data_IF_846347997434
#
_entry.id   IF_846347997434
#
_cell.length_a   1.000
_cell.length_b   1.000
_cell.length_c   1.000
_cell.angle_alpha   90.00
_cell.angle_beta   90.00
_cell.angle_gamma   90.00
#
_symmetry.space_group_name_H-M   'P 1'
#
loop_
_entity.id
_entity.type
_entity.pdbx_description
1 polymer ?
#
# COMPACT_ATOMS: atom_id res chain seq x y z
N UNK A 1 9.23 -11.12 34.96
CA UNK A 1 9.43 -10.16 35.90
C UNK A 1 8.45 -8.85 35.33
N UNK A 2 7.08 -8.44 36.56
CA UNK A 2 6.44 -7.27 35.88
C UNK A 2 7.11 -6.28 35.72
N UNK A 3 7.04 -5.53 34.55
CA UNK A 3 7.59 -4.42 34.51
C UNK A 3 6.86 -3.03 35.09
N UNK A 4 7.88 -2.25 35.89
CA UNK A 4 7.35 -1.28 36.61
C UNK A 4 6.21 -0.47 36.18
N UNK A 5 5.31 0.24 36.63
CA UNK A 5 4.54 1.10 35.81
C UNK A 5 5.10 2.64 35.13
N UNK A 6 6.56 2.38 35.60
CA UNK A 6 7.08 3.74 34.85
C UNK A 6 7.99 3.66 33.51
N UNK A 7 7.68 1.83 33.44
CA UNK A 7 8.59 1.77 31.93
C UNK A 7 7.57 2.13 30.84
N UNK A 8 5.94 1.59 31.29
CA UNK A 8 5.03 1.91 30.55
C UNK A 8 4.74 3.34 29.70
N UNK A 9 5.34 4.12 30.26
CA UNK A 9 5.47 5.30 29.29
C UNK A 9 6.07 6.29 28.46
N UNK A 10 7.11 5.06 28.09
CA UNK A 10 7.95 5.52 26.93
C UNK A 10 7.75 4.24 25.64
N UNK A 11 6.99 4.93 24.99
CA UNK A 11 6.42 4.21 23.44
C UNK A 11 7.96 3.32 23.31
N UNK A 12 7.91 1.67 23.16
CA UNK A 12 8.58 0.83 22.54
C UNK A 12 8.63 1.49 21.17
N UNK A 13 10.00 2.12 20.88
CA UNK A 13 10.42 2.52 19.68
C UNK A 13 10.82 1.39 19.27
N UNK A 14 10.59 0.77 17.35
CA UNK A 14 11.31 0.39 17.13
C UNK A 14 12.56 0.05 17.22
N UNK A 15 13.37 -0.97 17.39
CA UNK A 15 14.85 -1.14 17.37
C UNK A 15 15.03 -1.61 16.39
N UNK A 16 16.82 -1.49 15.68
CA UNK A 16 17.32 -2.06 14.39
C UNK A 16 16.84 -3.40 14.23
N UNK A 17 17.52 -3.83 15.85
CA UNK A 17 16.94 -5.37 15.68
C UNK A 17 15.55 -5.74 15.25
N UNK A 18 14.24 -4.84 15.46
CA UNK A 18 13.15 -5.82 15.36
C UNK A 18 12.91 -4.87 13.47
N UNK A 19 13.28 -4.18 13.32
CA UNK A 19 13.31 -4.05 11.31
C UNK A 19 13.98 -5.04 10.76
N UNK A 20 14.94 -5.99 11.04
CA UNK A 20 15.69 -6.31 10.59
C UNK A 20 14.56 -7.46 10.22
N UNK A 21 13.66 -8.32 10.82
CA UNK A 21 12.70 -9.40 10.90
C UNK A 21 11.67 -8.68 9.79
N UNK A 22 11.31 -6.98 9.92
CA UNK A 22 10.38 -6.72 8.91
C UNK A 22 10.79 -6.22 7.38
N UNK A 23 12.09 -6.32 6.89
CA UNK A 23 12.42 -6.13 6.28
C UNK A 23 11.95 -6.95 5.17
N UNK A 24 12.11 -8.26 5.28
CA UNK A 24 11.48 -9.34 4.67
C UNK A 24 10.39 -9.28 4.53
N UNK A 25 9.73 -8.79 5.03
CA UNK A 25 7.86 -8.98 5.59
C UNK A 25 7.83 -7.49 4.49
N UNK A 26 8.20 -6.20 4.44
CA UNK A 26 7.74 -5.29 4.25
C UNK A 26 8.10 -5.77 2.50
N UNK A 27 9.03 -6.29 2.04
CA UNK A 27 9.47 -6.64 1.00
C UNK A 27 8.30 -7.77 -0.02
N UNK A 28 7.63 -8.65 0.99
CA UNK A 28 6.69 -9.50 0.48
C UNK A 28 5.47 -8.48 0.21
N UNK A 29 4.74 -7.53 1.04
CA UNK A 29 4.04 -6.96 1.49
C UNK A 29 4.04 -5.71 -0.19
N UNK A 30 5.14 -4.89 -0.36
CA UNK A 30 5.50 -4.29 -1.61
C UNK A 30 4.99 -4.84 -2.56
N UNK A 31 5.92 -6.22 -3.08
CA UNK A 31 5.25 -7.00 -3.99
C UNK A 31 3.88 -7.53 -4.06
N UNK A 32 3.30 -8.01 -2.98
CA UNK A 32 1.56 -8.21 -2.99
C UNK A 32 0.89 -6.68 -3.57
N UNK A 33 1.12 -5.75 -2.55
CA UNK A 33 0.44 -4.14 -3.82
C UNK A 33 1.03 -4.60 -4.71
N UNK A 34 1.46 -4.06 -5.57
CA UNK A 34 1.92 -4.09 -6.75
C UNK A 34 0.82 -5.18 -7.75
N UNK A 35 1.02 -6.34 -7.82
CA UNK A 35 0.19 -7.36 -7.73
C UNK A 35 -1.42 -7.03 -7.83
N UNK A 36 -2.01 -6.79 -6.48
CA UNK A 36 -3.23 -6.40 -6.34
C UNK A 36 -3.21 -4.64 -7.06
N UNK A 37 -2.55 -3.93 -7.37
CA UNK A 37 -2.93 -3.00 -7.63
C UNK A 37 -2.92 -3.31 -9.16
N UNK A 38 -2.17 -3.55 -9.79
CA UNK A 38 -2.74 -4.59 -11.27
C UNK A 38 -3.93 -4.91 -11.18
N UNK A 39 -4.19 -5.84 -10.19
CA UNK A 39 -5.47 -6.32 -10.83
C UNK A 39 -7.02 -5.54 -10.17
N UNK A 40 -6.79 -4.54 -9.44
CA UNK A 40 -7.70 -3.51 -9.30
C UNK A 40 -7.64 -2.73 -10.73
N UNK A 41 -6.33 -2.36 -10.83
CA UNK A 41 -6.64 -1.60 -12.31
C UNK A 41 -7.29 -2.66 -13.70
N UNK A 42 -7.33 -3.57 -13.56
CA UNK A 42 -7.75 -4.52 -14.58
C UNK A 42 -9.24 -4.16 -14.83
N UNK A 43 -10.00 -3.77 -13.88
CA UNK A 43 -11.40 -4.16 -13.35
C UNK A 43 -11.72 -2.27 -13.26
N UNK A 44 -10.75 -1.37 -13.30
CA UNK A 44 -11.03 -0.01 -13.39
C UNK A 44 -11.41 0.77 -14.64
N UNK A 45 -12.48 1.56 -14.96
CA UNK A 45 -12.37 2.36 -15.59
C UNK A 45 -12.09 3.53 -16.22
N UNK A 46 -11.59 3.94 -14.64
CA UNK A 46 -10.91 5.30 -14.86
C UNK A 46 -9.94 5.17 -14.01
N UNK A 47 -8.99 6.73 -13.78
CA UNK A 47 -7.68 6.48 -13.09
C UNK A 47 -8.26 6.83 -11.76
N UNK A 48 -9.05 7.45 -11.41
CA UNK A 48 -9.48 7.78 -10.20
C UNK A 48 -11.02 7.69 -9.70
N UNK A 49 -11.50 7.59 -8.50
CA UNK A 49 -12.85 7.12 -8.25
C UNK A 49 -13.03 8.63 -8.11
N UNK A 50 -12.72 9.85 -8.10
CA UNK A 50 -13.27 11.12 -8.54
C UNK A 50 -13.73 11.26 -9.92
N UNK A 51 -12.89 10.79 -10.89
CA UNK A 51 -13.24 10.87 -12.23
C UNK A 51 -14.46 9.61 -12.55
N UNK A 52 -14.56 8.19 -11.57
CA UNK A 52 -15.38 7.48 -12.36
C UNK A 52 -16.81 8.05 -11.75
N UNK A 53 -16.70 9.05 -10.22
CA UNK A 53 -18.35 9.45 -9.87
C UNK A 53 -18.23 10.53 -10.83
N UNK A 54 -17.26 11.45 -11.58
CA UNK A 54 -17.38 12.52 -11.52
C UNK A 54 -18.69 12.33 -13.29
N UNK A 55 -18.02 11.10 -14.35
CA UNK A 55 -18.25 10.51 -15.37
C UNK A 55 -19.80 9.89 -15.67
N UNK A 56 -20.31 9.28 -13.86
CA UNK A 56 -21.33 8.43 -13.52
C UNK A 56 -22.06 9.07 -12.92
N UNK A 57 -22.28 9.68 -12.10
CA UNK A 57 -23.08 10.21 -11.12
C UNK A 57 -23.38 9.45 -9.52
N UNK A 58 -22.48 8.51 -9.62
CA UNK A 58 -21.93 7.78 -8.59
C UNK A 58 -21.39 6.72 -8.65
N UNK A 59 -21.09 5.53 -7.53
CA UNK A 59 -20.14 4.43 -7.80
C UNK A 59 -20.89 2.95 -6.83
N UNK A 60 -20.88 1.78 -7.35
CA UNK A 60 -21.34 1.17 -6.44
C UNK A 60 -20.30 1.01 -5.54
N UNK A 61 -20.49 0.12 -3.80
CA UNK A 61 -19.75 0.03 -3.10
C UNK A 61 -18.93 -1.11 -3.50
N UNK A 62 -19.04 -2.31 -4.52
CA UNK A 62 -18.07 -3.16 -4.73
C UNK A 62 -16.99 -2.60 -5.76
N UNK A 63 -17.54 -1.67 -6.46
CA UNK A 63 -16.41 -0.52 -7.49
C UNK A 63 -16.07 0.08 -6.65
N UNK A 64 -16.41 1.16 -5.82
CA UNK A 64 -15.56 1.56 -4.56
C UNK A 64 -14.53 1.20 -3.69
N UNK A 65 -14.67 -0.06 -3.23
CA UNK A 65 -13.72 -1.03 -2.47
C UNK A 65 -12.63 -1.35 -3.62
N UNK A 66 -12.75 -1.45 -4.65
CA UNK A 66 -11.27 -1.85 -6.13
C UNK A 66 -10.87 -0.67 -6.09
N UNK A 67 -11.17 0.98 -6.56
CA UNK A 67 -10.92 2.31 -6.25
C UNK A 67 -9.82 2.10 -4.59
N UNK A 68 -10.72 2.21 -3.83
CA UNK A 68 -10.13 2.65 -2.34
C UNK A 68 -8.99 0.91 -2.15
N UNK A 69 -8.84 0.16 -2.66
CA UNK A 69 -7.91 -1.11 -2.58
C UNK A 69 -6.68 -0.83 -3.73
N UNK A 70 -7.03 -0.20 -4.90
CA UNK A 70 -5.56 0.71 -5.49
C UNK A 70 -5.23 1.88 -4.93
N UNK A 71 -5.73 2.67 -4.24
CA UNK A 71 -5.17 3.67 -3.50
C UNK A 71 -4.61 3.04 -2.36
N UNK A 72 -4.77 2.23 -1.19
CA UNK A 72 -4.18 1.90 -0.29
C UNK A 72 -2.82 0.88 -0.90
N UNK A 73 -2.96 0.14 -1.90
CA UNK A 73 -1.65 -0.60 -2.91
C UNK A 73 -1.11 0.64 -3.81
N UNK A 74 -1.12 1.74 -3.93
CA UNK A 74 -0.11 2.45 -4.34
C UNK A 74 0.15 3.33 -3.00
N UNK A 75 0.06 3.62 -1.68
CA UNK A 75 0.54 4.19 -0.85
C UNK A 75 1.70 3.12 -0.19
N UNK A 76 1.19 1.76 -0.67
CA UNK A 76 1.99 1.01 0.11
C UNK A 76 3.38 0.57 -0.72
N UNK A 77 3.34 0.84 -1.96
CA UNK A 77 4.44 0.92 -2.81
C UNK A 77 5.37 2.28 -2.71
N UNK A 78 4.70 3.33 -2.69
CA UNK A 78 4.95 4.60 -2.38
C UNK A 78 5.98 5.00 -0.74
N UNK A 79 5.80 4.01 -0.18
CA UNK A 79 6.53 3.73 1.04
C UNK A 79 7.87 3.36 0.89
N UNK A 80 8.09 2.94 0.06
CA UNK A 80 9.54 1.97 -0.39
C UNK A 80 10.10 2.65 -1.21
N UNK A 81 9.78 4.44 -1.57
CA UNK A 81 10.55 5.36 -2.55
C UNK A 81 11.40 5.62 -1.91
N UNK A 82 11.58 4.92 -0.65
CA UNK A 82 13.07 6.28 -0.39
C UNK A 82 14.16 6.10 -0.63
N UNK A 83 14.57 4.74 -1.44
CA UNK A 83 16.13 4.28 -1.82
C UNK A 83 15.86 2.93 -2.95
N UNK A 84 14.73 2.97 -3.78
CA UNK A 84 14.68 1.67 -4.69
C UNK A 84 13.77 2.36 -5.96
N UNK A 85 14.49 3.10 -6.89
CA UNK A 85 13.67 3.75 -8.02
C UNK A 85 13.57 2.53 -8.86
N UNK A 86 12.17 1.75 -8.24
CA UNK A 86 11.33 0.44 -8.62
C UNK A 86 10.45 1.45 -9.76
N UNK A 87 10.65 1.78 -10.65
CA UNK A 87 9.40 2.76 -11.70
C UNK A 87 8.69 1.24 -12.27
N UNK A 88 6.97 1.42 -11.83
CA UNK A 88 6.62 0.50 -12.30
C UNK A 88 5.63 0.93 -13.82
N UNK A 89 5.69 0.84 -14.64
CA UNK A 89 5.12 0.79 -15.99
C UNK A 89 3.76 0.91 -15.85
N UNK A 90 2.53 1.51 -15.82
CA UNK A 90 1.33 2.05 -15.42
C UNK A 90 0.54 1.53 -16.72
N UNK A 91 1.20 1.06 -17.77
CA UNK A 91 0.57 0.39 -18.79
C UNK A 91 0.53 -1.39 -18.75
N UNK A 92 2.03 -1.48 -18.37
CA UNK A 92 1.80 -3.00 -18.28
C UNK A 92 1.95 -3.51 -16.92
N UNK A 93 2.36 -2.66 -16.20
CA UNK A 93 2.66 -3.14 -14.60
C UNK A 93 3.98 -4.12 -14.17
N UNK A 94 5.14 -3.79 -15.52
CA UNK A 94 6.00 -4.49 -15.05
C UNK A 94 7.19 -3.35 -14.11
N UNK A 95 8.04 -3.98 -13.27
CA UNK A 95 8.86 -3.32 -12.53
C UNK A 95 10.69 -3.55 -13.42
N UNK A 96 11.15 -2.22 -13.07
CA UNK A 96 12.22 -2.07 -13.58
C UNK A 96 13.21 -2.07 -12.35
#
# INVERSE_FOLDING_TARGET
>A
MKATEQQALIPQEATPDTLIDLIGKTQQVTKSAAVVLKACRTVMDTHTKKEHIDKWGGIHAITEAVYDCADLAQRSLDMDDGDVEATVDPDTGEID
#
